data_IF_766087849918
#
_entry.id   IF_766087849918
#
_cell.length_a   1.000
_cell.length_b   1.000
_cell.length_c   1.000
_cell.angle_alpha   90.00
_cell.angle_beta   90.00
_cell.angle_gamma   90.00
#
_symmetry.space_group_name_H-M   'P 1'
#
loop_
_entity.id
_entity.type
_entity.pdbx_description
1 polymer ?
#
# COMPACT_ATOMS: atom_id res chain seq x y z
N UNK A 1 17.82 41.88 11.94
CA UNK A 1 17.42 40.79 13.03
C UNK A 1 18.28 40.41 14.09
N UNK A 2 17.53 40.13 15.12
CA UNK A 2 17.56 40.40 16.35
C UNK A 2 19.10 39.25 16.62
N UNK A 3 19.67 39.10 17.94
CA UNK A 3 20.70 38.22 18.26
C UNK A 3 20.24 36.72 18.34
N UNK A 4 18.92 36.56 18.59
CA UNK A 4 18.16 36.06 19.34
C UNK A 4 17.59 34.95 17.97
N UNK A 5 17.35 35.50 16.92
CA UNK A 5 16.86 35.13 15.52
C UNK A 5 18.16 34.26 15.27
N UNK A 6 19.39 34.90 14.92
CA UNK A 6 20.66 34.54 14.59
C UNK A 6 21.54 33.16 14.94
N UNK A 7 20.63 33.33 16.44
CA UNK A 7 20.90 32.18 16.96
C UNK A 7 19.95 30.95 16.94
N UNK A 8 18.91 30.96 17.02
CA UNK A 8 17.81 30.07 16.35
C UNK A 8 18.49 29.22 15.04
N UNK A 9 18.63 30.08 13.89
CA UNK A 9 19.37 29.74 12.75
C UNK A 9 20.21 28.79 12.71
N UNK A 10 21.76 29.38 13.66
CA UNK A 10 22.02 28.59 13.97
C UNK A 10 21.83 27.32 14.38
N UNK A 11 21.04 27.05 15.38
CA UNK A 11 20.50 25.86 15.98
C UNK A 11 20.28 25.33 14.94
N UNK A 12 19.27 25.64 14.21
CA UNK A 12 18.41 24.90 13.19
C UNK A 12 19.21 24.49 11.89
N UNK A 13 20.12 25.17 11.66
CA UNK A 13 21.64 24.91 10.82
C UNK A 13 22.64 23.66 11.20
N UNK A 14 22.78 23.49 12.62
CA UNK A 14 23.78 22.16 13.31
C UNK A 14 22.50 21.43 13.51
N UNK A 15 21.59 21.25 13.81
CA UNK A 15 20.13 20.10 13.66
C UNK A 15 20.32 19.62 12.58
N UNK A 16 20.35 20.66 11.85
CA UNK A 16 19.73 19.79 10.47
C UNK A 16 20.82 19.49 9.75
N UNK A 17 22.10 19.63 9.98
CA UNK A 17 23.64 18.90 9.40
C UNK A 17 23.49 17.96 10.56
N UNK A 18 22.93 17.72 11.77
CA UNK A 18 23.69 16.58 12.86
C UNK A 18 22.00 15.33 12.48
N UNK A 19 20.96 15.30 12.40
CA UNK A 19 20.00 14.73 12.20
C UNK A 19 18.96 15.02 11.17
N UNK A 20 19.82 15.92 9.90
CA UNK A 20 19.09 15.99 8.84
C UNK A 20 17.82 16.35 8.36
N UNK A 21 18.23 17.25 7.77
CA UNK A 21 16.46 18.46 7.58
C UNK A 21 15.47 17.76 6.46
N UNK A 22 14.34 16.98 6.78
CA UNK A 22 13.69 16.41 6.15
C UNK A 22 12.62 17.52 5.85
N UNK A 23 12.48 17.98 4.48
CA UNK A 23 11.57 19.14 4.05
C UNK A 23 10.66 18.31 3.71
N UNK A 24 9.14 18.82 4.42
CA UNK A 24 8.14 18.48 4.39
C UNK A 24 7.40 18.65 2.87
N UNK A 25 7.56 17.93 1.92
CA UNK A 25 7.16 18.13 0.52
C UNK A 25 5.74 17.88 0.58
N UNK A 26 4.98 18.83 -0.54
CA UNK A 26 3.79 18.69 -0.68
C UNK A 26 2.77 17.59 -1.86
N UNK A 27 4.22 17.21 -2.41
CA UNK A 27 3.93 16.23 -2.96
C UNK A 27 5.11 15.31 -3.28
N UNK A 28 4.62 14.00 -3.73
CA UNK A 28 5.89 12.70 -3.63
C UNK A 28 5.77 12.63 -5.60
N UNK A 29 6.78 12.30 -5.63
CA UNK A 29 7.18 11.83 -6.99
C UNK A 29 7.31 10.11 -7.02
N UNK A 30 6.03 9.70 -8.29
CA UNK A 30 6.27 8.41 -8.53
C UNK A 30 7.61 7.93 -9.32
N UNK A 31 8.13 6.97 -8.74
CA UNK A 31 9.68 6.75 -9.38
C UNK A 31 9.06 5.96 -10.90
N UNK A 32 8.22 4.69 -10.19
CA UNK A 32 7.81 4.04 -10.87
C UNK A 32 6.42 3.17 -10.85
N UNK A 33 5.72 2.59 -11.89
CA UNK A 33 4.24 2.01 -11.50
C UNK A 33 4.53 0.51 -11.79
N UNK A 34 3.99 -0.32 -11.17
CA UNK A 34 3.86 -1.35 -11.41
C UNK A 34 1.90 -2.05 -11.41
N UNK A 35 1.98 -2.38 -12.74
CA UNK A 35 0.76 -2.79 -12.99
C UNK A 35 0.99 -4.26 -12.82
N UNK A 36 -0.32 -5.21 -12.71
CA UNK A 36 -0.39 -6.39 -12.11
C UNK A 36 -0.17 -7.06 -13.81
N UNK A 37 0.31 -7.79 -13.82
CA UNK A 37 0.47 -8.44 -15.48
C UNK A 37 -0.11 -9.13 -15.93
N UNK A 38 -0.94 -9.07 -15.11
CA UNK A 38 -2.49 -9.76 -15.96
C UNK A 38 -3.55 -8.69 -16.18
N UNK A 39 -3.30 -7.66 -16.15
CA UNK A 39 -4.24 -6.41 -16.18
C UNK A 39 -4.63 -6.02 -17.44
N UNK A 40 -5.52 -5.89 -18.13
CA UNK A 40 -5.96 -5.70 -19.35
C UNK A 40 -7.18 -4.54 -19.44
N UNK A 41 -6.80 -3.52 -20.09
CA UNK A 41 -7.18 -2.20 -19.94
C UNK A 41 -9.05 -2.48 -20.62
N UNK A 42 -9.67 -2.01 -19.46
CA UNK A 42 -11.60 -2.51 -19.85
C UNK A 42 -11.89 -3.52 -19.09
N UNK A 43 -10.51 -4.64 -18.76
CA UNK A 43 -11.15 -5.77 -17.58
C UNK A 43 -11.28 -5.28 -16.25
N UNK A 44 -12.43 -5.71 -15.19
CA UNK A 44 -12.31 -5.97 -14.03
C UNK A 44 -11.05 -6.66 -13.16
N UNK A 45 -11.26 -7.50 -13.97
CA UNK A 45 -9.54 -8.56 -13.38
C UNK A 45 -8.69 -7.41 -13.34
N UNK A 46 -8.39 -7.86 -11.74
CA UNK A 46 -6.33 -7.67 -12.07
C UNK A 46 -6.52 -6.04 -12.14
N UNK A 47 -7.12 -5.25 -11.68
CA UNK A 47 -7.30 -4.10 -11.32
C UNK A 47 -6.61 -3.63 -10.46
N UNK A 48 -5.43 -3.35 -10.61
CA UNK A 48 -4.30 -3.26 -9.13
C UNK A 48 -2.74 -2.54 -10.06
N UNK A 49 -2.69 -1.39 -9.24
CA UNK A 49 -1.41 -1.21 -9.37
C UNK A 49 -0.43 -0.94 -8.25
N UNK A 50 1.02 -0.51 -8.25
CA UNK A 50 1.62 -0.25 -6.98
C UNK A 50 2.43 1.10 -7.31
N UNK A 51 2.08 1.89 -7.02
CA UNK A 51 3.17 2.95 -7.39
C UNK A 51 4.71 3.35 -6.27
N UNK A 52 5.94 2.73 -7.00
CA UNK A 52 6.88 3.18 -6.00
C UNK A 52 7.25 4.84 -6.23
N UNK A 53 7.90 5.79 -4.50
CA UNK A 53 7.49 6.72 -4.45
C UNK A 53 9.06 6.62 -4.77
N UNK A 54 9.31 8.25 -5.08
CA UNK A 54 11.19 8.55 -5.17
C UNK A 54 11.58 9.09 -4.04
N UNK A 55 10.95 9.77 -3.49
CA UNK A 55 11.04 9.87 -1.86
C UNK A 55 10.61 9.06 -0.96
N UNK A 56 11.54 8.89 0.02
CA UNK A 56 10.28 8.33 1.44
C UNK A 56 9.82 9.17 2.19
N UNK A 57 8.40 8.86 2.48
CA UNK A 57 7.80 9.59 3.59
C UNK A 57 7.77 9.66 5.05
N UNK A 58 8.36 10.79 5.26
CA UNK A 58 8.63 10.49 6.90
C UNK A 58 7.50 10.74 7.62
N UNK A 59 6.48 9.85 8.18
CA UNK A 59 5.34 9.46 8.76
C UNK A 59 5.40 9.96 9.61
N UNK A 60 6.04 10.23 10.80
CA UNK A 60 6.08 10.56 11.89
C UNK A 60 6.05 12.16 11.93
N UNK A 61 6.87 12.90 10.65
CA UNK A 61 6.78 14.34 10.95
C UNK A 61 5.24 14.90 9.87
N UNK A 62 4.22 14.05 9.54
CA UNK A 62 3.00 14.43 8.55
C UNK A 62 1.93 13.51 9.76
N UNK A 63 1.37 14.87 10.37
CA UNK A 63 0.25 14.94 11.40
C UNK A 63 -1.14 14.24 10.10
N UNK A 64 -1.67 13.15 11.12
CA UNK A 64 -2.75 12.38 10.01
C UNK A 64 -2.21 11.47 9.05
N UNK A 65 -0.89 11.19 8.73
CA UNK A 65 -0.62 10.12 7.87
C UNK A 65 0.17 8.98 8.73
N UNK A 66 -0.78 8.23 7.95
CA UNK A 66 -0.76 6.60 8.49
C UNK A 66 -0.55 5.45 7.77
N UNK A 67 -0.22 4.06 7.76
CA UNK A 67 -0.14 3.28 7.12
C UNK A 67 -1.16 1.85 7.79
N UNK A 68 -1.95 1.55 6.43
CA UNK A 68 -2.58 0.54 6.44
C UNK A 68 -2.19 -0.74 6.33
N UNK A 69 -2.50 -1.70 6.71
CA UNK A 69 -2.10 -3.30 7.30
C UNK A 69 -2.37 -3.79 5.64
N UNK A 70 -1.63 -4.84 4.91
CA UNK A 70 -2.24 -5.42 4.25
C UNK A 70 -2.89 -6.68 5.18
N UNK A 71 -3.98 -7.35 4.07
CA UNK A 71 -4.54 -8.55 4.57
C UNK A 71 -3.42 -9.79 4.21
N UNK A 72 -3.86 -10.84 5.28
CA UNK A 72 -3.21 -11.85 5.12
C UNK A 72 -3.30 -12.96 3.60
N UNK A 73 -2.53 -12.94 3.14
CA UNK A 73 -2.34 -13.56 2.12
C UNK A 73 -3.55 -15.21 1.90
N UNK A 74 -3.10 -15.31 3.04
CA UNK A 74 -4.17 -16.91 3.14
C UNK A 74 -5.53 -17.19 2.85
N UNK A 75 -6.08 -15.54 3.39
CA UNK A 75 -7.47 -15.38 3.62
C UNK A 75 -7.77 -15.14 1.72
N UNK A 76 -7.09 -15.07 0.58
CA UNK A 76 -7.84 -15.14 -0.73
C UNK A 76 -8.98 -14.40 -1.01
N UNK A 77 -10.01 -15.41 -1.42
CA UNK A 77 -11.24 -14.68 -1.79
C UNK A 77 -12.02 -14.81 -0.72
N UNK A 78 -11.73 -15.64 0.47
CA UNK A 78 -12.68 -15.60 1.75
C UNK A 78 -12.78 -13.95 2.60
N UNK A 79 -12.29 -13.14 2.26
CA UNK A 79 -12.15 -12.16 2.89
C UNK A 79 -12.15 -10.92 1.93
N UNK A 80 -12.91 -9.69 2.35
CA UNK A 80 -13.42 -9.39 3.08
C UNK A 80 -14.83 -10.61 3.15
N UNK A 81 -15.44 -10.76 4.29
CA UNK A 81 -16.95 -11.38 4.80
C UNK A 81 -17.78 -10.95 3.54
N UNK A 82 -18.91 -11.39 3.56
CA UNK A 82 -20.08 -11.20 3.38
C UNK A 82 -20.97 -10.67 4.80
N UNK A 83 -21.65 -9.09 4.63
CA UNK A 83 -22.21 -8.96 5.73
C UNK A 83 -21.14 -8.06 6.55
N UNK A 84 -20.47 -7.99 6.09
CA UNK A 84 -19.01 -7.44 6.75
C UNK A 84 -19.15 -5.85 6.73
N UNK A 85 -18.98 -4.60 7.59
CA UNK A 85 -19.17 -3.23 7.33
C UNK A 85 -17.65 -3.08 7.05
N UNK A 86 -17.18 -2.26 5.91
CA UNK A 86 -16.16 -1.63 5.51
C UNK A 86 -16.49 -0.03 5.15
N UNK A 87 -15.17 0.63 5.74
CA UNK A 87 -15.26 2.13 5.43
C UNK A 87 -14.04 2.47 4.14
N UNK A 88 -15.02 3.21 3.31
CA UNK A 88 -14.81 3.69 1.94
C UNK A 88 -14.05 5.43 2.56
N UNK A 89 -13.09 5.62 2.42
CA UNK A 89 -12.32 7.14 2.28
C UNK A 89 -12.41 8.00 0.80
N UNK A 90 -12.67 9.14 0.69
CA UNK A 90 -12.55 9.93 -0.68
C UNK A 90 -12.75 11.41 -0.73
N UNK A 91 -12.20 11.86 -2.31
CA UNK A 91 -12.51 13.31 -2.21
C UNK A 91 -13.83 13.19 -3.76
N UNK A 92 -14.03 12.31 -3.86
CA UNK A 92 -14.74 11.58 -5.19
C UNK A 92 -16.03 12.80 -4.75
N UNK A 93 -16.90 12.96 -5.80
CA UNK A 93 -18.35 13.68 -6.18
C UNK A 93 -18.87 13.61 -4.84
N UNK A 94 -19.45 14.81 -4.35
CA UNK A 94 -20.21 14.95 -2.95
C UNK A 94 -21.82 14.89 -3.32
N UNK A 95 -22.27 14.40 -4.92
CA UNK A 95 -23.41 13.66 -5.24
C UNK A 95 -23.06 13.61 -6.59
N UNK A 96 -24.45 13.16 -6.68
CA UNK A 96 -24.13 12.35 -8.71
C UNK A 96 -24.03 13.18 -9.32
N UNK A 97 -23.08 13.30 -10.47
CA UNK A 97 -22.32 14.14 -11.54
C UNK A 97 -21.77 15.85 -10.52
N UNK A 98 -21.98 15.63 -9.26
CA UNK A 98 -21.51 16.57 -8.57
C UNK A 98 -19.60 17.18 -8.67
N UNK A 99 -19.34 18.20 -8.44
CA UNK A 99 -17.65 18.19 -8.60
C UNK A 99 -17.22 17.25 -7.13
N UNK A 100 -16.15 16.96 -7.09
CA UNK A 100 -15.35 16.56 -6.30
C UNK A 100 -14.96 17.12 -4.81
N UNK A 101 -15.17 16.60 -3.21
CA UNK A 101 -15.22 17.66 -2.47
C UNK A 101 -13.82 17.84 -1.94
N UNK A 102 -13.54 19.20 -1.60
CA UNK A 102 -12.51 20.05 -1.26
C UNK A 102 -11.78 18.86 0.26
N UNK A 103 -13.30 18.51 1.07
CA UNK A 103 -12.91 17.59 2.18
C UNK A 103 -12.84 16.68 2.47
N UNK A 104 -12.10 15.50 2.50
CA UNK A 104 -11.51 14.09 2.67
C UNK A 104 -13.15 13.34 3.17
N UNK A 105 -14.39 12.59 2.81
CA UNK A 105 -15.54 12.06 3.09
C UNK A 105 -14.69 10.59 3.53
N UNK A 106 -15.48 10.20 4.38
CA UNK A 106 -15.89 8.64 4.71
C UNK A 106 -17.26 7.88 4.57
N UNK A 107 -17.51 6.55 4.04
CA UNK A 107 -18.89 5.97 4.38
C UNK A 107 -18.75 4.84 4.69
N UNK A 108 -19.29 3.72 5.35
CA UNK A 108 -19.87 3.28 5.69
C UNK A 108 -20.61 1.70 4.47
N UNK A 109 -19.51 0.85 4.03
CA UNK A 109 -20.27 -0.08 2.87
C UNK A 109 -20.55 -1.39 3.48
N UNK A 110 -21.62 -2.05 3.28
CA UNK A 110 -21.73 -3.60 3.76
C UNK A 110 -21.24 -4.02 2.40
N UNK A 111 -20.51 -5.56 3.11
CA UNK A 111 -19.91 -6.33 1.88
C UNK A 111 -20.83 -7.29 1.52
N UNK A 112 -21.23 -7.26 0.05
CA UNK A 112 -22.08 -8.22 -0.53
C UNK A 112 -21.83 -9.92 -1.01
N UNK A 113 -22.68 -10.39 -0.98
CA UNK A 113 -22.39 -12.13 -1.34
C UNK A 113 -22.29 -12.44 -2.72
N UNK A 114 -20.93 -12.88 -3.03
CA UNK A 114 -20.88 -13.00 -4.30
C UNK A 114 -21.83 -13.16 -5.49
N UNK A 115 -23.20 -14.01 -4.94
CA UNK A 115 -24.35 -14.03 -5.62
C UNK A 115 -25.29 -13.10 -5.73
N UNK A 116 -25.38 -12.33 -4.83
CA UNK A 116 -25.65 -10.59 -4.93
C UNK A 116 -25.16 -10.20 -5.58
N UNK A 117 -24.06 -9.71 -5.86
CA UNK A 117 -23.20 -9.22 -6.51
C UNK A 117 -22.90 -9.15 -7.73
N UNK A 118 -23.13 -10.56 -8.27
CA UNK A 118 -23.59 -11.32 -9.49
C UNK A 118 -24.60 -11.35 -10.16
N UNK A 119 -25.78 -10.93 -9.47
CA UNK A 119 -27.12 -11.23 -10.04
C UNK A 119 -27.59 -9.80 -10.85
N UNK A 120 -26.42 -8.36 -9.65
CA UNK A 120 -27.29 -7.37 -9.33
C UNK A 120 -26.51 -6.61 -11.23
N UNK A 121 -25.45 -7.33 -11.31
CA UNK A 121 -24.50 -7.07 -12.69
C UNK A 121 -24.52 -7.76 -13.88
N UNK A 122 -25.61 -9.24 -13.67
CA UNK A 122 -25.56 -10.07 -14.50
C UNK A 122 -25.83 -9.46 -16.03
N UNK A 123 -26.93 -8.42 -16.22
CA UNK A 123 -27.27 -7.51 -17.54
C UNK A 123 -26.19 -6.93 -18.23
N UNK A 124 -24.79 -6.12 -17.19
CA UNK A 124 -23.98 -5.53 -17.54
C UNK A 124 -22.30 -5.66 -17.83
N UNK A 125 -22.50 -7.10 -16.91
CA UNK A 125 -20.65 -7.85 -17.04
C UNK A 125 -20.64 -9.00 -16.48
N UNK A 126 -19.78 -10.02 -16.77
CA UNK A 126 -19.71 -11.37 -16.14
C UNK A 126 -18.82 -10.84 -14.68
N UNK A 127 -19.03 -11.14 -13.70
CA UNK A 127 -17.93 -10.80 -12.57
C UNK A 127 -17.82 -12.32 -12.20
N UNK A 128 -16.30 -12.41 -11.89
CA UNK A 128 -15.93 -13.71 -11.10
C UNK A 128 -15.94 -14.02 -9.94
N UNK A 129 -16.42 -12.54 -8.93
CA UNK A 129 -16.39 -12.65 -7.81
C UNK A 129 -14.49 -12.98 -6.94
N UNK A 130 -13.27 -13.88 -7.83
CA UNK A 130 -12.91 -13.91 -6.87
C UNK A 130 -11.35 -13.07 -6.51
N UNK A 131 -11.64 -12.32 -7.75
CA UNK A 131 -10.25 -11.55 -7.63
C UNK A 131 -10.90 -9.65 -7.34
N UNK A 132 -12.38 -9.69 -7.79
CA UNK A 132 -13.44 -8.69 -7.13
C UNK A 132 -14.37 -9.22 -6.18
N UNK A 133 -14.92 -7.72 -5.91
CA UNK A 133 -15.94 -8.07 -4.63
C UNK A 133 -16.88 -6.88 -5.01
N UNK A 134 -18.75 -6.85 -4.55
CA UNK A 134 -19.32 -5.34 -3.87
C UNK A 134 -19.09 -5.27 -2.54
N UNK A 135 -19.43 -3.99 -2.59
CA UNK A 135 -19.44 -3.49 -1.29
C UNK A 135 -20.70 -2.33 -1.71
N UNK A 136 -21.50 -1.66 -1.12
CA UNK A 136 -22.43 -0.65 -0.48
C UNK A 136 -23.84 -1.10 -0.62
N UNK A 137 -24.64 -0.07 -0.99
CA UNK A 137 -26.02 -0.42 -0.75
C UNK A 137 -26.55 -0.46 -2.53
N UNK A 138 -27.88 -0.95 -2.45
CA UNK A 138 -28.86 -0.65 -3.63
C UNK A 138 -29.96 0.41 -2.71
N UNK A 139 -30.25 1.45 -3.85
CA UNK A 139 -31.12 2.36 -3.43
C UNK A 139 -30.69 3.42 -2.01
N UNK A 140 -29.70 3.47 -1.59
CA UNK A 140 -29.14 3.90 -0.70
C UNK A 140 -28.96 5.73 -1.10
N UNK A 141 -29.00 5.85 -2.10
CA UNK A 141 -28.95 7.30 -2.46
C UNK A 141 -26.98 8.09 -1.93
N UNK A 142 -26.58 6.85 -1.79
CA UNK A 142 -25.15 7.03 -0.70
C UNK A 142 -23.93 5.65 -1.67
N UNK A 143 -23.11 5.67 -2.01
CA UNK A 143 -21.96 5.24 -2.38
C UNK A 143 -20.69 5.95 -3.03
N UNK A 144 -20.25 5.09 -3.61
CA UNK A 144 -18.38 5.50 -4.21
C UNK A 144 -18.80 6.23 -5.75
N UNK A 145 -18.44 7.29 -5.56
CA UNK A 145 -18.22 7.99 -6.81
C UNK A 145 -17.60 9.23 -7.71
N UNK A 146 -17.89 8.71 -8.91
CA UNK A 146 -16.37 9.62 -10.13
C UNK A 146 -15.59 10.22 -9.07
N UNK A 147 -14.28 9.96 -9.20
CA UNK A 147 -13.10 10.96 -8.43
C UNK A 147 -12.90 9.71 -7.05
N UNK A 148 -13.24 8.78 -6.72
CA UNK A 148 -12.96 7.72 -5.29
C UNK A 148 -11.83 6.59 -6.57
N UNK A 149 -11.87 6.55 -7.51
CA UNK A 149 -11.15 5.17 -8.50
C UNK A 149 -9.65 5.02 -8.01
N UNK A 150 -9.72 3.85 -7.59
CA UNK A 150 -8.04 3.58 -6.82
C UNK A 150 -8.05 4.03 -4.78
N UNK A 151 -9.28 4.72 -4.51
CA UNK A 151 -9.49 4.70 -3.44
C UNK A 151 -9.40 3.53 -2.51
N UNK A 152 -9.31 3.91 -1.03
CA UNK A 152 -8.94 2.62 -0.10
C UNK A 152 -10.81 1.77 0.42
N UNK A 153 -10.41 0.72 0.67
CA UNK A 153 -11.98 0.58 1.81
C UNK A 153 -11.23 -0.58 2.25
N UNK A 154 -11.59 0.08 3.62
CA UNK A 154 -11.01 -0.41 4.62
C UNK A 154 -11.77 -1.37 5.56
N UNK A 155 -11.66 -2.89 5.92
CA UNK A 155 -12.06 -3.21 7.29
C UNK A 155 -11.65 -3.81 8.36
N UNK A 156 -11.90 -3.80 9.38
CA UNK A 156 -11.87 -4.50 10.48
C UNK A 156 -11.89 -5.67 10.74
N UNK A 157 -10.62 -6.54 10.66
CA UNK A 157 -10.32 -8.01 10.25
C UNK A 157 -10.19 -8.76 11.62
N UNK A 158 -10.44 -10.35 11.49
CA UNK A 158 -10.44 -11.06 12.81
C UNK A 158 -9.65 -10.72 13.84
N UNK A 159 -8.34 -10.16 13.86
CA UNK A 159 -7.59 -9.60 14.98
C UNK A 159 -7.78 -8.60 15.38
N UNK A 160 -9.35 -7.52 14.90
CA UNK A 160 -9.64 -6.35 15.23
C UNK A 160 -8.82 -4.88 14.62
N UNK A 161 -7.91 -5.11 13.43
CA UNK A 161 -6.97 -4.09 12.94
C UNK A 161 -7.88 -3.91 11.60
N UNK A 162 -7.53 -2.83 11.46
CA UNK A 162 -8.11 -2.10 10.26
C UNK A 162 -6.98 -2.61 8.71
N UNK A 163 -7.51 -3.50 8.00
CA UNK A 163 -6.68 -3.94 6.99
C UNK A 163 -7.25 -3.66 5.78
N UNK A 164 -6.50 -3.09 4.75
CA UNK A 164 -7.03 -3.35 3.30
C UNK A 164 -7.66 -4.26 2.81
N UNK A 165 -9.09 -3.62 2.86
CA UNK A 165 -9.71 -4.96 1.78
C UNK A 165 -10.35 -4.96 0.45
N UNK A 166 -10.42 -3.49 0.06
CA UNK A 166 -10.61 -3.01 -1.35
C UNK A 166 -10.04 -2.30 -1.68
N UNK A 167 -9.50 -1.87 -2.84
CA UNK A 167 -9.01 -0.79 -4.44
C UNK A 167 -10.89 -0.21 -5.30
N UNK A 168 -11.09 0.61 -4.80
CA UNK A 168 -12.21 1.43 -5.59
C UNK A 168 -12.00 1.01 -7.29
N UNK A 169 -12.23 -0.08 -8.08
CA UNK A 169 -11.83 0.02 -9.72
C UNK A 169 -13.59 0.63 -10.67
N UNK A 170 -14.79 -0.14 -10.17
CA UNK A 170 -15.82 0.49 -11.00
C UNK A 170 -16.61 0.53 -9.86
N UNK A 171 -17.84 1.55 -10.59
CA UNK A 171 -19.16 1.82 -10.76
C UNK A 171 -20.03 1.79 -11.54
N UNK A 172 -21.62 1.39 -11.48
CA UNK A 172 -22.49 1.16 -12.47
C UNK A 172 -22.53 3.21 -12.90
N UNK A 173 -22.21 3.06 -14.10
CA UNK A 173 -21.76 4.33 -14.87
C UNK A 173 -23.07 5.41 -14.60
N UNK A 174 -24.56 5.06 -15.04
CA UNK A 174 -25.77 6.46 -14.54
C UNK A 174 -26.25 6.15 -13.53
N UNK A 175 -25.97 4.74 -12.83
CA UNK A 175 -26.61 5.02 -11.42
C UNK A 175 -25.98 4.90 -10.27
N UNK A 176 -24.36 5.38 -10.12
CA UNK A 176 -23.70 4.76 -9.53
C UNK A 176 -23.90 5.16 -8.09
N UNK A 177 -24.85 5.94 -7.57
CA UNK A 177 -25.32 5.93 -5.83
C UNK A 177 -26.11 4.61 -5.67
N UNK A 178 -26.85 3.82 -6.76
CA UNK A 178 -27.99 3.22 -6.60
C UNK A 178 -27.29 1.14 -6.70
N UNK A 179 -26.29 1.22 -7.41
CA UNK A 179 -25.38 0.30 -7.25
C UNK A 179 -24.33 0.22 -6.08
N UNK A 180 -23.95 -1.19 -5.78
CA UNK A 180 -22.93 -1.54 -4.92
C UNK A 180 -21.70 -1.26 -5.75
N UNK A 181 -20.67 -0.70 -5.48
CA UNK A 181 -19.29 -0.45 -6.02
C UNK A 181 -18.33 -1.65 -5.89
N UNK A 182 -17.68 -1.85 -6.88
CA UNK A 182 -17.14 -2.73 -7.54
C UNK A 182 -15.36 -2.84 -6.75
N UNK A 183 -14.97 -3.51 -6.29
CA UNK A 183 -13.44 -3.43 -5.47
C UNK A 183 -12.31 -4.21 -5.84
N UNK A 184 -11.44 -4.34 -6.22
CA UNK A 184 -10.35 -4.91 -6.68
C UNK A 184 -10.38 -5.73 -4.83
N UNK A 185 -10.43 -6.94 -4.98
CA UNK A 185 -9.84 -7.74 -3.32
C UNK A 185 -8.54 -7.72 -3.34
N UNK A 186 -8.15 -6.64 -2.37
CA UNK A 186 -6.13 -7.07 -2.03
C UNK A 186 -5.94 -8.22 -1.53
N UNK A 187 -6.83 -9.00 -0.53
CA UNK A 187 -6.19 -10.43 0.16
C UNK A 187 -5.95 -11.15 -0.73
N UNK A 188 -6.49 -11.34 -2.03
CA UNK A 188 -6.06 -12.35 -3.14
C UNK A 188 -4.79 -11.94 -3.91
N UNK A 189 -4.62 -10.43 -3.84
CA UNK A 189 -3.27 -9.67 -4.34
C UNK A 189 -2.05 -9.44 -3.60
N UNK A 190 -2.50 -9.98 -2.14
CA UNK A 190 -0.85 -9.78 -1.21
C UNK A 190 0.04 -10.24 -1.83
N UNK A 191 0.19 -11.56 -2.11
CA UNK A 191 1.55 -12.58 -2.84
C UNK A 191 2.23 -11.32 -3.58
N UNK A 192 0.94 -10.84 -4.47
CA UNK A 192 1.67 -10.38 -5.85
C UNK A 192 2.52 -8.91 -4.61
N UNK A 193 1.44 -8.15 -4.34
CA UNK A 193 1.87 -6.95 -3.99
C UNK A 193 3.19 -7.29 -2.93
N UNK A 194 3.76 -8.18 -2.24
CA UNK A 194 4.65 -8.53 -1.56
C UNK A 194 5.90 -8.80 -2.10
N UNK A 195 5.88 -9.56 -3.44
CA UNK A 195 6.80 -10.02 -4.59
C UNK A 195 7.01 -8.49 -5.39
N UNK A 196 6.25 -8.30 -5.19
CA UNK A 196 6.21 -6.53 -6.29
C UNK A 196 7.65 -5.58 -5.03
N UNK A 197 7.14 -5.72 -4.03
CA UNK A 197 7.91 -4.97 -2.95
C UNK A 197 9.19 -5.87 -2.46
N UNK A 198 9.27 -6.70 -2.44
CA UNK A 198 10.92 -7.90 -2.28
C UNK A 198 11.59 -7.21 -3.17
N UNK A 199 11.06 -7.28 -4.85
CA UNK A 199 11.66 -7.62 -5.92
C UNK A 199 12.49 -5.70 -6.28
N UNK A 200 11.79 -5.13 -5.76
CA UNK A 200 12.46 -3.50 -5.64
C UNK A 200 12.34 -2.92 -4.56
N UNK A 201 13.62 -3.13 -4.05
CA UNK A 201 13.72 -2.16 -2.64
C UNK A 201 14.15 -1.00 -2.76
N UNK A 202 14.11 -0.12 -1.88
CA UNK A 202 14.06 1.64 -1.72
C UNK A 202 15.49 1.02 -1.80
N UNK A 203 16.33 2.47 -2.71
CA UNK A 203 17.41 2.44 -2.74
C UNK A 203 18.85 2.44 -1.14
N UNK A 204 18.04 2.98 -0.24
CA UNK A 204 18.64 3.44 1.10
C UNK A 204 18.56 1.92 1.65
N UNK A 205 18.19 0.67 1.48
CA UNK A 205 18.23 -0.59 1.81
C UNK A 205 18.66 -1.35 1.17
N UNK A 206 18.77 -0.99 -0.35
CA UNK A 206 19.77 -1.90 -0.94
C UNK A 206 21.44 -1.61 -0.62
N UNK A 207 21.51 -0.59 -0.23
CA UNK A 207 22.61 -0.14 0.07
C UNK A 207 22.90 -0.84 1.99
N UNK A 208 21.92 -1.34 2.92
CA UNK A 208 22.38 -1.72 3.88
C UNK A 208 22.15 -3.29 4.11
N UNK A 209 21.39 -3.92 2.79
CA UNK A 209 22.11 -5.31 2.65
C UNK A 209 22.72 -5.69 1.97
N UNK A 210 23.59 -4.69 0.83
CA UNK A 210 24.67 -4.80 -0.05
C UNK A 210 25.95 -4.41 1.35
N UNK A 211 26.27 -3.59 2.76
CA UNK A 211 26.49 -3.74 3.74
C UNK A 211 26.49 -4.90 4.49
N UNK A 212 25.49 -5.43 5.00
CA UNK A 212 25.15 -7.12 5.49
C UNK A 212 25.80 -7.88 4.88
N UNK A 213 25.72 -8.03 3.59
CA UNK A 213 26.17 -9.34 2.32
C UNK A 213 27.73 -9.31 2.30
N UNK A 214 28.23 -7.74 2.53
CA UNK A 214 30.07 -7.03 2.33
C UNK A 214 30.36 -7.80 3.35
N UNK A 215 29.94 -7.49 4.59
CA UNK A 215 30.38 -7.55 6.10
C UNK A 215 30.54 -9.15 6.34
N UNK A 216 29.37 -9.63 6.16
CA UNK A 216 29.23 -11.37 6.25
C UNK A 216 30.12 -12.19 5.22
N UNK A 217 30.71 -11.67 4.13
CA UNK A 217 31.70 -12.06 3.34
C UNK A 217 32.97 -11.45 4.11
N UNK A 218 33.54 -10.47 4.23
CA UNK A 218 34.84 -9.91 4.75
C UNK A 218 35.12 -10.93 6.27
N UNK A 219 33.94 -11.56 7.16
CA UNK A 219 33.95 -12.28 8.33
C UNK A 219 34.25 -13.41 7.85
N UNK A 220 33.71 -14.18 6.90
CA UNK A 220 33.72 -15.44 6.51
C UNK A 220 35.26 -15.36 5.71
N UNK A 221 35.44 -14.51 5.35
CA UNK A 221 37.06 -14.36 4.71
C UNK A 221 38.22 -13.98 5.77
N UNK A 222 37.94 -13.71 6.78
CA UNK A 222 38.55 -13.52 8.38
C UNK A 222 38.96 -14.58 8.55
N UNK A 223 37.30 -15.25 9.03
CA UNK A 223 37.68 -16.57 9.67
C UNK A 223 38.11 -17.67 8.57
N UNK A 224 38.38 -17.89 7.39
CA UNK A 224 39.12 -18.84 6.44
C UNK A 224 40.38 -18.36 6.96
N UNK A 225 41.13 -17.45 6.85
CA UNK A 225 42.50 -16.85 6.85
C UNK A 225 42.67 -17.13 8.50
N UNK A 226 42.00 -17.20 9.35
CA UNK A 226 42.49 -17.20 10.78
C UNK A 226 42.90 -18.69 11.22
N UNK A 227 41.46 -19.80 10.09
CA UNK A 227 41.70 -21.28 10.05
C UNK A 227 42.88 -21.78 9.60
N UNK A 228 43.23 -21.10 8.27
CA UNK A 228 44.54 -21.11 7.39
C UNK A 228 45.96 -20.62 8.19
N UNK A 229 45.78 -19.91 9.20
CA UNK A 229 46.98 -19.28 10.05
C UNK A 229 47.15 -20.39 11.12
N UNK A 230 46.29 -20.86 11.95
CA UNK A 230 46.41 -21.73 12.48
C UNK A 230 46.71 -23.45 12.16
N UNK A 231 46.18 -23.57 11.21
CA UNK A 231 46.68 -24.67 10.58
C UNK A 231 48.01 -24.69 10.42
N UNK A 232 48.66 -23.94 10.03
CA UNK A 232 50.25 -23.40 9.87
C UNK A 232 51.28 -23.31 11.26
N UNK A 233 50.54 -23.38 12.62
CA UNK A 233 51.06 -23.03 13.44
C UNK A 233 51.24 -24.63 13.80
N UNK A 234 50.57 -25.26 13.51
CA UNK A 234 50.71 -26.59 14.25
C UNK A 234 51.26 -27.69 12.93
N UNK A 235 51.87 -27.29 12.21
CA UNK A 235 53.32 -27.88 10.86
C UNK A 235 54.51 -27.56 11.64
N UNK A 236 54.33 -26.67 12.56
CA UNK A 236 56.23 -26.36 13.12
C UNK A 236 56.89 -27.00 14.50
N UNK A 237 55.88 -28.51 14.81
CA UNK A 237 56.14 -28.64 15.71
C UNK A 237 55.78 -30.48 15.70
N UNK A 238 56.60 -30.72 14.33
CA UNK A 238 57.11 -32.29 14.38
C UNK A 238 57.67 -32.63 13.19
N UNK A 239 58.75 -32.53 13.75
CA UNK A 239 60.77 -32.76 12.55
C UNK A 239 61.45 -31.83 12.66
#
# INVERSE_FOLDING_TARGET
>A
PGVFERVKGLFRRAFNAIFGYVKLQPYYHVKKIFHHPNYRPGDLEYDIALFQLKEEPVLRKIAGLGLVELPDPMWGDRWPAAGQTCIAVGWGCSFAEGPPSMKGQFIELPVLSPSVCRRMYSAYINLTTTHEFCAGYHNGNKGICPGDSGGPLVCQAIDGEMKLAGVVSATHSKQPADFPAIFTRVSYFTDWINSVIENNPHEQQSNLFSKKRAKNVVTNSTMIRKVGEQQKQETEYDY
#
